data_IF_968301263282
#
_entry.id   IF_968301263282
#
_cell.length_a   1.000
_cell.length_b   1.000
_cell.length_c   1.000
_cell.angle_alpha   90.00
_cell.angle_beta   90.00
_cell.angle_gamma   90.00
#
_symmetry.space_group_name_H-M   'P 1'
#
loop_
_entity.id
_entity.type
_entity.pdbx_description
1 polymer ?
#
# COMPACT_ATOMS: atom_id res chain seq x y z
N UNK A 1 8.05 18.51 -6.45
CA UNK A 1 7.71 17.63 -5.81
C UNK A 1 7.30 16.62 -7.16
N UNK A 2 7.98 15.17 -7.05
CA UNK A 2 7.43 14.28 -8.12
C UNK A 2 6.25 13.75 -7.35
N UNK A 3 4.76 13.32 -7.72
CA UNK A 3 3.97 12.49 -6.91
C UNK A 3 3.39 11.50 -7.85
N UNK A 4 2.69 10.44 -7.53
CA UNK A 4 1.89 9.46 -8.38
C UNK A 4 0.36 9.87 -8.39
N UNK A 5 0.15 10.03 -7.25
CA UNK A 5 -1.59 10.66 -7.32
C UNK A 5 -1.62 11.99 -8.74
N UNK A 6 -2.72 11.76 -9.29
CA UNK A 6 -3.52 12.66 -10.32
C UNK A 6 -4.66 12.90 -9.77
N UNK A 7 -5.17 12.69 -8.63
CA UNK A 7 -6.37 12.94 -7.85
C UNK A 7 -6.44 14.55 -7.89
N UNK A 8 -7.65 15.89 -8.07
CA UNK A 8 -7.38 17.24 -7.72
C UNK A 8 -7.52 17.50 -6.26
N UNK A 9 -8.18 16.69 -5.49
CA UNK A 9 -8.24 17.09 -4.18
C UNK A 9 -7.02 16.20 -3.52
N UNK A 10 -6.02 16.07 -3.80
CA UNK A 10 -4.78 15.81 -3.25
C UNK A 10 -3.92 16.95 -3.61
N UNK A 11 -3.99 17.20 -4.76
CA UNK A 11 -3.42 18.22 -5.44
C UNK A 11 -3.34 19.83 -4.88
N UNK A 12 -4.88 19.49 -4.43
CA UNK A 12 -5.50 21.24 -4.75
C UNK A 12 -5.07 21.45 -2.62
N UNK A 13 -5.13 20.35 -2.11
CA UNK A 13 -4.47 20.22 -0.52
C UNK A 13 -2.85 20.25 -0.26
N UNK A 14 -1.96 19.67 -1.40
CA UNK A 14 -0.10 20.18 -1.45
C UNK A 14 -0.23 21.70 -2.47
N UNK A 15 -0.94 21.99 -2.85
CA UNK A 15 -1.21 23.48 -3.19
C UNK A 15 -1.19 24.78 -2.21
N UNK A 16 -2.33 24.40 -1.53
CA UNK A 16 -2.57 24.90 -0.08
C UNK A 16 -1.45 25.36 0.55
N UNK A 17 -0.96 24.10 1.30
CA UNK A 17 -0.07 23.99 2.33
C UNK A 17 1.83 24.31 1.44
N UNK A 18 1.90 24.04 0.08
CA UNK A 18 2.62 24.86 -0.13
C UNK A 18 2.64 26.78 -0.71
N UNK A 19 1.51 26.85 -1.00
CA UNK A 19 1.21 28.24 -0.80
C UNK A 19 1.51 29.24 0.53
N UNK A 20 0.73 28.47 1.80
CA UNK A 20 1.22 28.83 3.54
C UNK A 20 2.52 28.50 3.65
N UNK A 21 3.33 27.95 3.09
CA UNK A 21 5.18 27.93 3.13
C UNK A 21 6.21 29.17 2.38
N UNK A 22 5.44 29.38 1.15
CA UNK A 22 5.91 30.20 0.34
C UNK A 22 5.74 31.44 1.33
N UNK A 23 4.76 31.86 1.31
CA UNK A 23 4.29 33.13 2.43
C UNK A 23 5.33 33.56 2.95
N UNK A 24 5.70 32.51 4.36
CA UNK A 24 6.84 32.44 4.87
C UNK A 24 8.60 32.60 4.74
N UNK A 25 8.50 31.86 3.64
CA UNK A 25 9.72 31.69 2.41
C UNK A 25 10.01 32.34 1.71
N UNK A 26 10.60 33.83 2.00
CA UNK A 26 10.63 34.16 0.64
C UNK A 26 11.67 34.26 -0.60
N UNK A 27 12.55 33.40 -0.38
CA UNK A 27 13.48 32.61 -1.31
C UNK A 27 13.24 31.74 -2.15
N UNK A 28 11.85 31.24 -1.48
CA UNK A 28 11.06 30.09 -2.24
C UNK A 28 9.93 30.59 -3.58
N UNK A 29 10.04 30.77 -4.67
CA UNK A 29 9.25 31.18 -5.49
C UNK A 29 8.23 30.66 -5.98
N UNK A 30 8.36 29.09 -5.98
CA UNK A 30 7.07 28.27 -6.29
C UNK A 30 7.73 26.79 -5.83
N UNK A 31 6.51 26.42 -5.55
CA UNK A 31 6.27 24.80 -5.35
C UNK A 31 5.64 24.38 -6.47
N UNK A 32 6.43 23.10 -6.79
CA UNK A 32 5.57 22.46 -8.00
C UNK A 32 5.18 20.90 -7.92
N UNK A 33 4.12 20.35 -7.87
CA UNK A 33 4.29 18.90 -8.06
C UNK A 33 3.94 18.72 -9.14
N UNK A 34 4.81 17.23 -9.67
CA UNK A 34 4.77 16.90 -11.33
C UNK A 34 4.61 15.65 -11.04
N UNK A 35 3.03 15.33 -11.59
CA UNK A 35 2.53 14.02 -11.84
C UNK A 35 2.99 13.08 -12.33
N UNK A 36 3.95 12.00 -12.09
CA UNK A 36 4.15 10.76 -12.57
C UNK A 36 3.27 9.55 -12.60
N UNK A 37 3.18 8.74 -13.68
CA UNK A 37 2.23 7.44 -13.62
C UNK A 37 2.51 6.65 -12.81
N UNK A 38 1.62 6.00 -12.15
CA UNK A 38 2.20 5.16 -11.37
C UNK A 38 2.47 3.99 -11.99
N UNK A 39 2.09 3.62 -12.64
CA UNK A 39 2.89 2.48 -13.12
C UNK A 39 4.48 2.06 -13.09
N UNK A 40 4.75 3.32 -14.08
CA UNK A 40 6.40 3.81 -14.11
C UNK A 40 7.08 4.62 -13.24
N UNK A 41 6.50 4.97 -12.18
CA UNK A 41 6.70 6.32 -11.60
C UNK A 41 8.27 5.79 -10.80
N UNK A 42 8.85 4.33 -10.42
CA UNK A 42 10.29 4.61 -9.62
C UNK A 42 11.37 4.43 -11.20
N UNK A 43 10.76 3.80 -12.17
CA UNK A 43 11.40 3.84 -12.89
C UNK A 43 11.56 5.26 -13.68
N UNK A 44 11.08 5.68 -14.13
CA UNK A 44 11.29 7.31 -14.33
C UNK A 44 11.78 8.01 -12.95
N UNK A 45 11.76 8.08 -12.16
CA UNK A 45 12.30 8.74 -10.99
C UNK A 45 13.68 8.58 -11.00
N UNK A 46 13.61 7.23 -10.93
CA UNK A 46 15.43 6.43 -11.31
C UNK A 46 16.37 7.25 -12.72
N UNK A 47 15.70 7.06 -13.67
CA UNK A 47 16.33 7.83 -14.91
C UNK A 47 16.52 9.13 -14.56
N UNK A 48 15.53 10.09 -13.80
CA UNK A 48 16.05 11.20 -13.21
C UNK A 48 16.90 11.27 -12.03
N UNK A 49 17.49 10.37 -11.29
CA UNK A 49 18.40 11.09 -10.56
C UNK A 49 19.69 10.01 -11.15
N UNK A 50 19.97 8.92 -12.21
CA UNK A 50 20.74 8.62 -12.72
C UNK A 50 21.07 9.57 -13.96
N UNK A 51 20.71 10.74 -14.43
CA UNK A 51 20.34 11.64 -15.70
C UNK A 51 21.03 12.66 -14.63
N UNK A 52 21.44 12.90 -13.54
CA UNK A 52 21.81 14.11 -12.72
C UNK A 52 20.79 15.45 -12.31
N UNK A 53 19.88 14.85 -12.52
CA UNK A 53 18.82 15.89 -12.55
C UNK A 53 17.56 15.52 -11.48
N UNK A 54 17.60 15.03 -10.69
CA UNK A 54 16.77 14.87 -9.48
C UNK A 54 15.44 15.75 -9.50
N UNK A 55 14.45 15.56 -9.04
CA UNK A 55 13.44 16.71 -8.21
C UNK A 55 14.12 16.50 -6.70
N UNK A 56 13.48 17.68 -6.40
CA UNK A 56 14.05 18.28 -4.51
C UNK A 56 13.38 16.92 -4.06
N UNK A 57 12.29 16.91 -3.52
CA UNK A 57 11.39 16.10 -3.39
C UNK A 57 10.59 14.54 -4.39
N UNK A 58 10.55 13.53 -3.63
CA UNK A 58 9.77 12.54 -4.52
C UNK A 58 9.14 11.54 -3.31
N UNK A 59 8.15 11.33 -4.27
CA UNK A 59 7.59 9.66 -3.07
C UNK A 59 7.78 8.60 -3.51
N UNK A 60 8.12 8.21 -2.66
CA UNK A 60 8.81 6.67 -2.95
C UNK A 60 7.73 5.44 -1.87
N UNK A 61 8.04 4.85 -2.68
CA UNK A 61 7.27 3.10 -2.34
C UNK A 61 7.78 2.48 -1.11
N UNK A 62 7.48 1.77 0.06
CA UNK A 62 7.66 1.07 0.64
C UNK A 62 8.84 -0.15 0.01
N UNK A 63 8.29 -0.16 -0.92
CA UNK A 63 9.26 -2.07 -1.37
C UNK A 63 10.37 -1.48 -1.88
N UNK A 64 10.54 -0.23 -1.79
CA UNK A 64 12.35 0.23 -2.35
C UNK A 64 12.61 0.84 -1.62
N UNK A 65 12.09 1.02 -0.53
CA UNK A 65 13.19 1.88 0.66
C UNK A 65 14.45 1.51 1.20
N UNK A 66 14.87 0.11 1.18
CA UNK A 66 16.11 -0.41 1.42
C UNK A 66 17.00 0.10 0.41
N UNK A 67 16.60 -0.04 -0.79
CA UNK A 67 17.55 0.30 -1.82
C UNK A 67 17.52 1.79 -2.22
N UNK A 68 17.11 2.67 -1.92
CA UNK A 68 16.94 4.17 -2.04
C UNK A 68 17.78 4.21 -0.79
N UNK A 69 17.72 3.84 0.07
CA UNK A 69 18.68 4.03 1.73
C UNK A 69 20.20 3.74 1.49
N UNK A 70 20.61 2.42 1.03
CA UNK A 70 21.63 2.08 0.55
C UNK A 70 22.39 2.35 -0.34
N UNK A 71 21.63 2.94 -1.49
CA UNK A 71 21.94 3.81 -2.44
C UNK A 71 22.89 5.40 -2.39
N UNK A 72 22.56 5.81 -0.90
CA UNK A 72 22.95 7.10 -0.57
C UNK A 72 22.50 8.25 -1.24
N UNK A 73 21.25 8.13 -2.02
CA UNK A 73 20.78 9.43 -2.63
C UNK A 73 19.69 10.10 -1.63
N UNK A 74 19.37 9.40 -1.05
CA UNK A 74 18.37 10.20 0.13
C UNK A 74 18.88 11.57 1.24
N UNK A 75 18.67 12.81 1.77
CA UNK A 75 18.68 13.44 2.88
C UNK A 75 18.85 12.50 3.96
N UNK A 76 19.73 12.20 5.40
CA UNK A 76 19.07 12.82 6.09
C UNK A 76 17.95 13.72 6.81
N UNK A 77 17.21 13.18 7.68
CA UNK A 77 15.52 14.32 7.99
C UNK A 77 15.71 14.62 9.20
N UNK A 78 16.50 13.49 10.41
CA UNK A 78 15.99 13.11 11.65
C UNK A 78 16.28 14.85 12.07
N UNK A 79 17.70 14.93 12.08
CA UNK A 79 18.09 16.66 12.73
C UNK A 79 16.94 17.99 12.31
N UNK A 80 16.79 17.95 10.88
CA UNK A 80 15.77 19.06 10.06
C UNK A 80 14.61 18.99 10.99
N UNK A 81 13.77 17.34 10.99
CA UNK A 81 12.34 17.36 11.91
C UNK A 81 12.84 17.79 13.37
N UNK A 82 13.99 17.26 14.37
CA UNK A 82 13.88 17.90 15.09
C UNK A 82 13.82 19.03 16.08
N UNK A 83 14.96 19.87 14.87
CA UNK A 83 15.05 21.28 15.34
C UNK A 83 13.95 22.37 14.54
N UNK A 84 12.94 21.90 14.43
CA UNK A 84 11.71 22.75 13.48
C UNK A 84 10.96 22.53 14.64
N UNK A 85 11.01 23.90 15.10
CA UNK A 85 9.66 24.54 15.91
C UNK A 85 8.48 23.76 15.77
N UNK A 86 8.07 23.22 17.17
CA UNK A 86 7.13 22.93 17.55
C UNK A 86 6.27 21.50 16.27
N UNK A 87 7.62 20.93 15.92
CA UNK A 87 7.74 19.99 14.73
C UNK A 87 7.16 18.48 15.88
N UNK A 88 7.24 18.70 16.78
CA UNK A 88 6.37 17.35 17.49
C UNK A 88 7.48 16.06 17.03
N UNK A 89 8.93 15.58 16.99
CA UNK A 89 9.41 14.64 16.24
C UNK A 89 9.10 13.22 17.01
N UNK A 90 9.57 13.51 18.34
CA UNK A 90 8.68 12.18 19.27
C UNK A 90 7.40 11.71 18.89
N UNK A 91 7.06 12.69 18.29
CA UNK A 91 5.47 11.79 17.92
C UNK A 91 4.89 10.83 17.50
N UNK A 92 6.21 11.12 16.03
CA UNK A 92 6.20 9.92 15.21
C UNK A 92 6.47 8.06 15.97
N UNK A 93 5.79 7.10 14.99
CA UNK A 93 5.36 6.01 15.50
C UNK A 93 6.55 5.51 15.18
N UNK A 94 7.48 4.69 16.05
CA UNK A 94 8.25 3.50 15.55
C UNK A 94 8.22 2.54 14.42
N UNK A 95 6.67 2.09 14.29
CA UNK A 95 6.25 0.72 13.13
C UNK A 95 5.81 1.70 11.87
N UNK A 96 5.57 3.39 11.72
CA UNK A 96 5.78 4.04 10.55
C UNK A 96 6.85 4.29 10.07
N UNK A 97 8.34 4.67 10.93
CA UNK A 97 9.68 4.92 10.34
C UNK A 97 10.77 4.00 10.47
N UNK A 98 10.61 3.04 11.18
CA UNK A 98 11.43 1.84 11.02
C UNK A 98 11.99 1.49 9.85
N UNK A 99 10.89 1.49 8.57
CA UNK A 99 11.49 0.98 7.45
C UNK A 99 12.38 1.99 6.28
N UNK A 100 12.24 3.27 7.35
CA UNK A 100 12.88 4.76 6.48
C UNK A 100 14.19 5.01 7.37
N UNK A 101 14.93 4.00 8.29
CA UNK A 101 15.26 4.45 9.16
C UNK A 101 17.05 3.34 8.67
N UNK A 102 17.95 4.32 8.93
CA UNK A 102 19.13 3.72 9.03
C UNK A 102 19.98 4.50 10.05
N UNK A 103 20.94 3.25 11.14
CA UNK A 103 21.15 3.61 12.13
C UNK A 103 20.34 4.90 12.97
N UNK A 104 20.83 6.36 13.24
CA UNK A 104 20.40 6.95 13.99
C UNK A 104 19.55 8.07 13.04
N UNK A 105 19.81 8.04 11.46
CA UNK A 105 18.67 8.69 10.77
C UNK A 105 17.45 8.19 10.23
N UNK A 106 16.55 9.41 9.83
CA UNK A 106 15.33 9.44 9.09
C UNK A 106 15.58 9.77 7.76
N UNK A 107 15.36 8.84 6.27
CA UNK A 107 15.61 9.03 5.00
C UNK A 107 14.71 9.50 4.13
N UNK A 108 13.12 8.73 4.63
CA UNK A 108 12.26 9.41 4.02
C UNK A 108 10.98 9.69 5.13
N UNK A 109 9.76 10.35 4.91
CA UNK A 109 9.01 10.67 5.60
C UNK A 109 7.99 9.82 5.26
N UNK A 110 6.83 8.74 6.05
CA UNK A 110 6.20 8.04 5.66
C UNK A 110 4.89 8.70 5.92
N UNK A 111 4.41 9.37 5.17
CA UNK A 111 3.71 10.37 4.83
C UNK A 111 2.24 9.69 4.85
N UNK A 112 1.81 8.82 4.21
CA UNK A 112 1.04 7.73 4.58
C UNK A 112 1.27 6.43 4.82
N UNK A 113 0.65 5.75 5.99
CA UNK A 113 0.52 4.14 6.21
C UNK A 113 -0.89 3.85 6.09
N UNK A 114 -0.64 3.10 5.43
CA UNK A 114 -2.35 2.41 4.35
C UNK A 114 -2.86 1.12 4.93
N UNK A 115 -3.35 0.84 5.83
CA UNK A 115 -3.18 -0.66 5.91
C UNK A 115 -4.39 -1.35 4.87
N UNK A 116 -4.20 -2.26 4.42
CA UNK A 116 -4.58 -2.96 2.92
C UNK A 116 -6.35 -3.43 3.84
N UNK A 117 -7.09 -3.27 3.32
CA UNK A 117 -8.64 -3.50 3.79
C UNK A 117 -9.33 -4.34 2.79
N UNK A 118 -10.47 -5.06 2.79
CA UNK A 118 -11.23 -5.80 2.15
C UNK A 118 -12.92 -5.04 1.85
N UNK A 119 -12.51 -3.91 1.14
CA UNK A 119 -13.87 -3.00 0.23
C UNK A 119 -14.90 -4.14 -0.26
N UNK A 120 -16.20 -3.93 -0.17
CA UNK A 120 -17.52 -4.35 -0.96
C UNK A 120 -18.56 -3.86 -1.25
N UNK A 121 -18.87 -4.13 -1.92
CA UNK A 121 -20.12 -3.67 -2.34
C UNK A 121 -21.49 -4.37 -2.34
N UNK A 122 -22.14 -3.86 -1.57
CA UNK A 122 -23.22 -4.46 -0.11
C UNK A 122 -24.46 -4.55 -1.29
N UNK A 123 -24.87 -3.80 -2.13
CA UNK A 123 -25.92 -4.33 -3.02
C UNK A 123 -25.60 -5.57 -3.71
N UNK A 124 -24.52 -5.90 -4.37
CA UNK A 124 -24.15 -7.16 -4.85
C UNK A 124 -24.95 -8.15 -4.06
N UNK A 125 -24.16 -8.41 -2.94
CA UNK A 125 -24.31 -9.47 -2.17
C UNK A 125 -25.89 -9.50 -1.17
N UNK A 126 -26.66 -8.06 -1.24
CA UNK A 126 -27.61 -8.30 -1.48
C UNK A 126 -28.68 -8.92 -2.55
N UNK A 127 -28.47 -8.36 -3.90
CA UNK A 127 -28.43 -8.98 -4.96
C UNK A 127 -28.52 -10.61 -5.47
N UNK A 128 -27.54 -10.91 -4.51
CA UNK A 128 -26.79 -12.53 -4.47
C UNK A 128 -27.89 -13.32 -3.26
N UNK A 129 -28.34 -12.48 -2.24
CA UNK A 129 -28.75 -12.85 -0.72
C UNK A 129 -28.18 -13.82 -0.22
N UNK A 130 -27.10 -13.30 -0.21
CA UNK A 130 -25.15 -13.08 0.80
C UNK A 130 -25.51 -12.10 2.32
N UNK A 131 -24.75 -13.14 2.88
CA UNK A 131 -24.66 -11.89 3.82
C UNK A 131 -23.15 -11.13 3.73
N UNK A 132 -23.57 -10.07 4.20
CA UNK A 132 -22.16 -8.97 3.82
C UNK A 132 -20.81 -9.41 5.07
N UNK A 133 -19.46 -8.91 4.01
CA UNK A 133 -18.35 -9.35 5.19
C UNK A 133 -18.18 -8.60 6.35
N UNK A 134 -19.44 -7.33 6.53
CA UNK A 134 -19.68 -7.02 7.81
C UNK A 134 -20.09 -8.04 8.58
N UNK A 135 -20.90 -8.49 8.51
CA UNK A 135 -21.62 -9.23 9.34
C UNK A 135 -21.06 -10.41 9.30
N UNK A 136 -20.40 -11.12 8.39
CA UNK A 136 -19.40 -12.27 8.70
C UNK A 136 -18.12 -11.75 9.62
N UNK A 137 -17.72 -10.85 9.36
CA UNK A 137 -17.11 -10.45 10.28
C UNK A 137 -17.26 -10.41 12.15
N UNK A 138 -18.52 -9.46 12.20
CA UNK A 138 -19.42 -9.81 13.18
C UNK A 138 -19.46 -11.06 13.78
N UNK A 139 -19.62 -12.03 12.74
CA UNK A 139 -20.00 -13.25 13.04
C UNK A 139 -18.52 -13.98 14.04
N UNK A 140 -17.24 -13.36 13.35
CA UNK A 140 -16.31 -14.58 13.61
C UNK A 140 -16.30 -15.36 12.06
N UNK A 141 -16.79 -15.06 10.89
CA UNK A 141 -16.61 -16.35 10.08
C UNK A 141 -16.29 -15.79 8.94
N UNK A 142 -15.37 -14.07 9.00
CA UNK A 142 -14.44 -13.52 8.18
C UNK A 142 -13.00 -13.92 7.65
N UNK A 143 -13.13 -14.99 6.34
CA UNK A 143 -11.97 -15.52 6.55
C UNK A 143 -11.74 -16.09 4.33
N UNK A 144 -10.52 -16.02 4.44
CA UNK A 144 -10.15 -16.20 2.82
C UNK A 144 -11.22 -17.33 2.51
N UNK A 145 -11.52 -18.22 2.99
CA UNK A 145 -12.37 -19.52 2.38
C UNK A 145 -13.69 -18.70 2.16
N UNK A 146 -14.30 -17.67 2.86
CA UNK A 146 -15.23 -17.34 2.74
C UNK A 146 -15.09 -16.28 2.13
N UNK A 147 -14.46 -15.25 1.77
CA UNK A 147 -13.98 -14.63 0.63
C UNK A 147 -14.29 -15.23 -1.17
N UNK A 148 -13.57 -16.10 -0.82
CA UNK A 148 -13.60 -17.17 -2.13
C UNK A 148 -14.86 -17.61 -2.05
N UNK A 149 -15.57 -18.24 -1.52
CA UNK A 149 -17.12 -18.68 -1.39
C UNK A 149 -17.84 -17.77 -1.72
N UNK A 150 -18.74 -16.93 -1.34
CA UNK A 150 -19.31 -15.61 -1.20
C UNK A 150 -18.80 -14.98 -2.76
N UNK A 151 -17.29 -15.06 -2.96
CA UNK A 151 -17.34 -14.31 -4.30
C UNK A 151 -17.53 -15.62 -5.28
N UNK A 152 -17.75 -16.33 -5.25
CA UNK A 152 -18.20 -17.38 -6.28
C UNK A 152 -19.41 -17.55 -6.58
N UNK A 153 -20.10 -17.28 -5.63
CA UNK A 153 -21.38 -17.29 -5.64
C UNK A 153 -21.95 -16.10 -5.83
N UNK A 154 -21.72 -14.95 -5.69
CA UNK A 154 -22.07 -13.77 -6.32
C UNK A 154 -21.83 -13.59 -7.57
N UNK A 155 -20.83 -14.30 -8.46
CA UNK A 155 -21.10 -14.33 -9.81
C UNK A 155 -21.97 -15.63 -10.57
N UNK A 156 -21.97 -16.38 -9.83
CA UNK A 156 -22.90 -17.27 -10.25
C UNK A 156 -24.32 -17.25 -10.30
N UNK A 157 -24.35 -16.30 -9.33
CA UNK A 157 -25.88 -15.61 -9.08
C UNK A 157 -25.97 -14.34 -10.22
N UNK A 158 -24.98 -14.40 -10.64
CA UNK A 158 -24.91 -12.98 -11.67
C UNK A 158 -25.00 -11.90 -11.30
N UNK A 159 -24.77 -11.63 -9.85
CA UNK A 159 -24.60 -10.25 -9.40
C UNK A 159 -23.61 -9.07 -9.50
N UNK A 160 -22.63 -9.84 -9.94
CA UNK A 160 -21.14 -9.18 -10.05
C UNK A 160 -20.40 -10.18 -11.18
N UNK A 161 -19.96 -9.53 -12.11
CA UNK A 161 -18.78 -9.96 -13.13
C UNK A 161 -17.62 -11.27 -12.45
N UNK A 162 -17.20 -9.81 -11.26
CA UNK A 162 -15.79 -10.89 -10.79
C UNK A 162 -16.17 -11.13 -8.89
N UNK A 163 -16.05 -12.12 -8.39
CA UNK A 163 -16.28 -11.69 -6.73
C UNK A 163 -15.44 -10.50 -6.18
N UNK A 164 -13.91 -11.13 -6.06
CA UNK A 164 -12.62 -10.43 -5.65
C UNK A 164 -11.96 -10.07 -6.89
N UNK A 165 -10.96 -9.28 -6.48
CA UNK A 165 -9.47 -8.75 -6.65
C UNK A 165 -8.65 -7.87 -6.01
N UNK A 166 -7.60 -8.63 -6.15
CA UNK A 166 -6.46 -8.08 -5.59
C UNK A 166 -5.59 -6.59 -6.67
N UNK A 167 -6.26 -5.43 -6.12
CA UNK A 167 -5.92 -4.32 -6.54
C UNK A 167 -4.59 -4.27 -6.89
N UNK A 168 -4.33 -3.77 -8.36
CA UNK A 168 -3.30 -3.11 -8.78
C UNK A 168 -2.31 -4.66 -8.44
N UNK A 169 -2.57 -5.86 -8.79
CA UNK A 169 -2.00 -7.14 -8.83
C UNK A 169 -1.85 -7.56 -9.86
N UNK A 170 -2.82 -7.18 -11.03
CA UNK A 170 -2.65 -7.53 -12.39
C UNK A 170 -1.92 -8.37 -12.98
N UNK A 171 -1.47 -9.81 -12.10
CA UNK A 171 -0.58 -10.77 -12.23
C UNK A 171 1.08 -10.29 -12.61
N UNK A 172 1.19 -8.90 -12.28
CA UNK A 172 2.27 -8.02 -12.55
C UNK A 172 3.32 -8.19 -11.26
N UNK A 173 2.63 -6.90 -10.08
CA UNK A 173 2.89 -6.62 -8.74
C UNK A 173 1.96 -7.57 -7.61
N UNK A 174 3.34 -9.04 -7.79
CA UNK A 174 2.90 -10.01 -7.38
C UNK A 174 2.95 -9.87 -5.54
N UNK A 175 3.67 -9.06 -5.18
CA UNK A 175 4.19 -8.20 -3.51
C UNK A 175 2.32 -7.93 -2.98
N UNK A 176 1.65 -7.65 -4.17
CA UNK A 176 0.68 -7.37 -3.18
C UNK A 176 -0.11 -8.40 -2.95
N UNK A 177 -0.18 -9.67 -3.34
CA UNK A 177 -0.49 -11.58 -2.91
C UNK A 177 0.07 -11.66 -1.04
N UNK A 178 0.99 -10.32 -0.70
CA UNK A 178 1.33 -10.52 0.44
C UNK A 178 0.17 -10.27 1.42
N UNK A 179 -0.83 -9.77 1.15
CA UNK A 179 -2.31 -9.35 1.83
C UNK A 179 -2.90 -10.62 1.75
N UNK A 180 -2.66 -11.70 0.76
CA UNK A 180 -3.44 -13.14 1.39
C UNK A 180 -2.01 -13.94 1.99
N UNK A 181 -0.71 -14.29 1.40
CA UNK A 181 0.03 -15.03 2.01
C UNK A 181 0.28 -15.36 3.28
N UNK A 182 0.49 -13.95 4.16
CA UNK A 182 0.94 -13.66 5.12
C UNK A 182 -0.57 -13.96 6.29
N UNK A 183 -1.81 -14.16 5.99
CA UNK A 183 -2.51 -14.85 6.53
C UNK A 183 -2.62 -16.61 6.87
N UNK A 184 -1.73 -17.49 5.52
CA UNK A 184 -1.34 -18.75 5.52
C UNK A 184 0.15 -18.61 6.63
N UNK A 185 0.67 -17.53 7.18
CA UNK A 185 1.97 -17.95 7.62
C UNK A 185 2.85 -18.16 7.01
N UNK A 186 3.17 -17.34 5.61
CA UNK A 186 3.94 -17.50 4.40
C UNK A 186 4.96 -16.12 4.72
N UNK A 187 6.10 -16.53 4.41
CA UNK A 187 7.04 -15.28 4.13
C UNK A 187 7.79 -15.20 2.94
N UNK A 188 7.65 -14.05 2.28
CA UNK A 188 8.59 -13.96 0.57
C UNK A 188 10.24 -14.59 1.29
N UNK A 189 10.92 -14.35 2.17
CA UNK A 189 12.52 -14.65 2.83
C UNK A 189 12.68 -14.50 3.98
N UNK A 190 13.71 -14.85 4.61
CA UNK A 190 13.89 -14.82 5.54
C UNK A 190 14.60 -13.23 5.99
N UNK A 191 14.25 -13.11 7.55
CA UNK A 191 14.30 -12.02 8.14
C UNK A 191 15.57 -11.15 8.30
N UNK A 192 16.74 -11.79 7.41
CA UNK A 192 17.85 -10.66 6.98
C UNK A 192 17.76 -10.97 5.56
N UNK A 193 16.86 -11.12 4.47
CA UNK A 193 16.56 -11.18 3.22
C UNK A 193 17.66 -12.40 2.47
N UNK A 194 18.20 -13.18 2.50
CA UNK A 194 19.01 -14.08 2.45
C UNK A 194 18.63 -15.48 2.20
N UNK A 195 17.44 -15.90 2.55
CA UNK A 195 16.55 -16.77 1.76
C UNK A 195 15.30 -17.34 1.00
N UNK A 196 15.09 -17.82 0.18
CA UNK A 196 13.94 -17.61 -0.53
C UNK A 196 13.11 -18.10 0.09
N UNK A 197 11.94 -17.67 0.59
CA UNK A 197 10.68 -18.51 1.37
C UNK A 197 9.71 -18.64 0.01
N UNK A 198 9.55 -18.38 -1.31
CA UNK A 198 8.51 -18.51 -2.03
C UNK A 198 8.00 -20.18 -1.89
N UNK A 199 9.05 -21.01 -1.82
CA UNK A 199 8.56 -22.43 -1.61
C UNK A 199 8.57 -23.04 -0.30
N UNK A 200 8.55 -22.08 0.53
CA UNK A 200 7.62 -22.49 2.00
C UNK A 200 6.51 -23.19 1.52
N UNK A 201 6.36 -24.74 2.43
CA UNK A 201 4.41 -25.09 2.31
C UNK A 201 3.40 -24.47 2.67
N UNK A 202 3.60 -22.97 3.50
CA UNK A 202 2.94 -22.35 3.21
C UNK A 202 2.28 -21.68 2.31
N UNK A 203 3.20 -21.14 1.63
CA UNK A 203 3.57 -19.90 0.42
C UNK A 203 2.52 -20.86 -0.52
N UNK A 204 2.92 -22.14 -0.55
CA UNK A 204 2.08 -22.99 -1.69
C UNK A 204 0.92 -23.64 -1.43
N UNK A 205 0.72 -23.18 -0.50
CA UNK A 205 -0.77 -23.29 0.25
C UNK A 205 -1.82 -22.05 -0.09
N UNK A 206 -0.80 -20.88 0.30
CA UNK A 206 -1.65 -19.98 -0.36
C UNK A 206 -1.28 -19.82 -1.79
N UNK A 207 -0.41 -19.70 -2.74
CA UNK A 207 -0.93 -19.60 -4.21
C UNK A 207 -1.41 -20.71 -4.60
N UNK A 208 -1.77 -21.65 -4.06
CA UNK A 208 -2.82 -23.17 -4.35
C UNK A 208 -4.22 -22.34 -4.49
N UNK A 209 -3.93 -21.69 -3.07
CA UNK A 209 -5.47 -21.54 -3.18
C UNK A 209 -6.06 -20.22 -4.01
N UNK A 210 -5.09 -19.54 -3.77
CA UNK A 210 -5.12 -18.07 -5.00
C UNK A 210 -5.39 -18.67 -6.46
N UNK A 211 -4.80 -19.84 -6.99
CA UNK A 211 -4.33 -20.36 -8.45
C UNK A 211 -5.74 -20.73 -8.59
N UNK A 212 -6.95 -21.89 -7.32
CA UNK A 212 -7.95 -22.41 -7.39
C UNK A 212 -9.00 -20.76 -7.62
N UNK A 213 -8.93 -20.14 -6.81
CA UNK A 213 -10.02 -18.89 -6.71
C UNK A 213 -10.15 -18.38 -8.30
N UNK A 214 -8.91 -18.41 -8.93
CA UNK A 214 -8.97 -17.94 -10.32
C UNK A 214 -9.32 -18.87 -11.18
N UNK A 215 -8.79 -20.26 -11.58
CA UNK A 215 -9.50 -21.23 -12.63
C UNK A 215 -10.18 -22.02 -12.10
N UNK A 216 -10.48 -22.16 -11.19
CA UNK A 216 -11.37 -23.47 -10.06
C UNK A 216 -12.87 -22.46 -10.34
N UNK A 217 -12.99 -22.02 -9.13
CA UNK A 217 -14.11 -20.96 -9.07
C UNK A 217 -14.27 -19.89 -9.81
N UNK A 218 -13.31 -19.32 -10.41
CA UNK A 218 -13.79 -17.78 -11.17
C UNK A 218 -13.90 -16.61 -10.52
N UNK A 219 -13.74 -17.10 -9.24
CA UNK A 219 -13.89 -16.09 -8.24
C UNK A 219 -13.24 -14.59 -8.27
N UNK A 220 -12.26 -14.39 -8.84
CA UNK A 220 -10.86 -13.76 -9.58
C UNK A 220 -10.92 -13.95 -10.86
N UNK A 221 -10.65 -12.55 -11.43
CA UNK A 221 -10.60 -12.46 -13.04
C UNK A 221 -9.38 -12.88 -13.38
N UNK A 222 -9.27 -13.80 -14.21
CA UNK A 222 -7.64 -14.30 -14.92
C UNK A 222 -7.53 -13.85 -15.99
N UNK A 223 -5.52 -14.09 -16.12
CA UNK A 223 -5.11 -13.29 -16.87
C UNK A 223 -5.36 -12.42 -18.14
N UNK A 224 -5.08 -11.32 -18.24
CA UNK A 224 -6.08 -10.79 -19.53
C UNK A 224 -7.19 -10.27 -19.53
N UNK A 225 -8.12 -10.27 -18.39
CA UNK A 225 -9.01 -9.71 -18.10
C UNK A 225 -8.74 -8.78 -16.65
N UNK A 226 -9.28 -7.61 -16.78
CA UNK A 226 -9.60 -6.08 -15.69
C UNK A 226 -10.62 -6.38 -15.32
N UNK A 227 -10.91 -6.24 -14.02
CA UNK A 227 -11.90 -6.04 -13.02
C UNK A 227 -10.71 -4.59 -11.89
N UNK A 228 -12.31 -3.63 -12.48
CA UNK A 228 -12.12 -2.71 -11.29
C UNK A 228 -13.51 -2.06 -10.34
N UNK A 229 -13.12 -2.85 -8.84
CA UNK A 229 -14.20 -2.26 -7.95
C UNK A 229 -14.69 -1.18 -8.00
N UNK A 230 -14.24 0.19 -8.11
CA UNK A 230 -14.54 1.29 -8.16
C UNK A 230 -15.52 1.88 -9.34
N UNK A 231 -15.97 1.06 -10.34
CA UNK A 231 -16.83 0.88 -11.25
C UNK A 231 -17.56 0.05 -11.51
N UNK A 232 -17.51 -0.55 -10.30
CA UNK A 232 -18.88 -1.98 -10.13
C UNK A 232 -18.42 -2.89 -10.83
N UNK A 233 -17.55 -3.49 -11.05
CA UNK A 233 -16.98 -4.50 -11.70
C UNK A 233 -16.46 -5.69 -10.91
N UNK A 234 -16.07 -5.77 -10.06
CA UNK A 234 -16.14 -6.67 -8.98
C UNK A 234 -17.23 -6.21 -7.70
N UNK A 235 -17.11 -7.57 -6.37
CA UNK A 235 -18.42 -7.71 -5.57
C UNK A 235 -17.03 -6.62 -4.41
N UNK A 236 -15.76 -7.23 -4.16
CA UNK A 236 -15.09 -7.07 -3.44
C UNK A 236 -13.80 -6.62 -3.84
N UNK A 237 -12.49 -6.03 -3.05
CA UNK A 237 -11.24 -5.60 -3.28
C UNK A 237 -10.52 -5.46 -2.42
N UNK A 238 -9.59 -6.54 -2.36
CA UNK A 238 -8.52 -5.96 -1.54
C UNK A 238 -7.56 -4.65 -1.69
N UNK A 239 -7.41 -3.59 -1.34
CA UNK A 239 -6.70 -2.57 -1.70
C UNK A 239 -6.39 -1.36 -0.32
N UNK A 240 -5.66 -0.92 -0.43
CA UNK A 240 -5.16 0.31 0.78
C UNK A 240 -6.04 1.22 1.18
N UNK A 241 -6.63 1.25 2.06
CA UNK A 241 -8.04 2.12 3.15
C UNK A 241 -7.40 3.70 2.29
N UNK A 242 -6.73 4.43 1.91
CA UNK A 242 -6.54 5.81 1.19
C UNK A 242 -7.49 5.46 0.36
N UNK A 243 -8.05 4.61 -0.78
CA UNK A 243 -8.19 4.89 -1.79
C UNK A 243 -9.97 4.55 -1.55
N UNK A 244 -10.40 4.67 -0.22
CA UNK A 244 -11.86 4.89 -0.25
C UNK A 244 -12.18 6.17 -0.53
N UNK A 245 -11.21 7.74 -0.31
CA UNK A 245 -12.04 8.46 -1.78
C UNK A 245 -12.64 8.74 -2.76
N UNK A 246 -11.89 7.27 -3.58
CA UNK A 246 -12.50 6.51 -4.94
C UNK A 246 -13.67 6.71 -4.71
N UNK A 247 -14.32 6.63 -3.42
CA UNK A 247 -15.74 6.32 -3.54
C UNK A 247 -16.43 7.24 -3.15
N UNK A 248 -16.25 8.05 -2.84
CA UNK A 248 -16.76 9.34 -2.23
C UNK A 248 -18.40 9.57 -3.11
N UNK A 249 -18.27 9.98 -4.59
CA UNK A 249 -19.21 10.47 -5.71
C UNK A 249 -19.76 8.50 -6.27
N UNK A 250 -19.80 7.37 -5.35
CA UNK A 250 -20.09 6.51 -6.37
C UNK A 250 -21.55 5.63 -5.86
N UNK A 251 -22.27 5.40 -6.57
CA UNK A 251 -23.71 5.40 -6.53
C UNK A 251 -24.23 3.81 -6.02
N UNK A 252 -23.35 2.88 -6.14
CA UNK A 252 -23.54 1.86 -5.02
C UNK A 252 -23.27 1.83 -3.64
N UNK A 253 -23.91 1.18 -2.47
CA UNK A 253 -23.59 1.12 -1.36
C UNK A 253 -22.52 0.30 -1.18
N UNK A 254 -21.28 0.69 -0.66
CA UNK A 254 -20.67 0.04 -0.25
C UNK A 254 -19.49 -0.04 1.34
N UNK A 255 -19.39 -1.05 2.30
CA UNK A 255 -18.31 -1.21 3.30
C UNK A 255 -16.85 -1.62 3.47
N UNK A 256 -16.21 -1.54 4.36
CA UNK A 256 -15.04 -2.06 4.75
C UNK A 256 -14.73 -2.58 5.53
N UNK A 257 -14.23 -3.93 5.74
CA UNK A 257 -13.57 -4.70 6.68
C UNK A 257 -12.13 -4.86 6.66
N UNK A 258 -11.52 -5.68 7.85
CA UNK A 258 -10.10 -5.78 7.63
C UNK A 258 -9.59 -6.97 6.53
N UNK A 259 -8.85 -7.06 6.74
CA UNK A 259 -8.46 -8.11 5.59
C UNK A 259 -9.08 -9.88 6.45
N UNK A 260 -9.42 -10.70 5.42
CA UNK A 260 -9.92 -12.05 6.04
C UNK A 260 -8.75 -12.62 6.91
N UNK A 261 -9.58 -13.55 7.82
CA UNK A 261 -8.41 -14.21 8.85
C UNK A 261 -7.87 -15.74 8.18
N UNK A 262 -6.60 -16.00 7.93
CA UNK A 262 -6.10 -16.69 7.08
C UNK A 262 -6.31 -18.42 8.11
N UNK A 263 -6.02 -19.50 7.41
CA UNK A 263 -4.87 -20.77 8.42
C UNK A 263 -4.17 -19.96 9.65
N UNK A 264 -3.61 -19.45 9.25
CA UNK A 264 -2.16 -18.83 10.45
C UNK A 264 -2.82 -18.03 11.83
N UNK A 265 -4.11 -17.28 11.46
CA UNK A 265 -4.98 -16.47 11.95
C UNK A 265 -5.07 -14.76 11.64
N UNK A 266 -5.31 -14.14 12.02
CA UNK A 266 -5.56 -13.03 11.39
C UNK A 266 -4.54 -12.07 11.48
N UNK A 267 -4.08 -11.40 9.99
CA UNK A 267 -2.76 -10.59 9.78
C UNK A 267 -3.64 -9.36 9.60
N UNK A 268 -2.73 -8.40 9.46
CA UNK A 268 -2.89 -6.72 8.76
C UNK A 268 -1.39 -6.45 8.13
N UNK A 269 -1.58 -6.11 6.47
CA UNK A 269 -0.42 -5.84 5.90
C UNK A 269 -0.69 -3.71 6.03
N UNK A 270 0.45 -3.52 5.99
CA UNK A 270 0.14 -2.15 5.40
C UNK A 270 1.09 -2.14 4.38
N UNK A 271 0.42 -0.13 3.46
CA UNK A 271 1.23 0.03 2.43
C UNK A 271 1.34 1.10 2.85
N UNK A 272 2.93 1.74 2.84
CA UNK A 272 3.44 2.87 2.67
C UNK A 272 3.70 3.45 1.55
N UNK A 273 3.67 4.85 2.02
CA UNK A 273 3.87 5.88 0.96
C UNK A 273 4.88 6.87 1.47
N UNK A 274 6.36 7.09 0.61
CA UNK A 274 7.24 7.89 1.93
C UNK A 274 7.46 9.18 0.99
N UNK A 275 7.84 10.30 1.36
CA UNK A 275 8.50 11.69 0.90
C UNK A 275 9.79 11.47 1.65
N UNK A 276 10.89 11.62 0.10
CA UNK A 276 12.18 11.56 0.59
C UNK A 276 12.93 12.75 -0.22
N UNK A 277 13.78 13.52 0.06
CA UNK A 277 14.84 14.50 -0.46
C UNK A 277 15.77 13.99 -0.71
N UNK A 278 16.15 14.24 -2.29
CA UNK A 278 17.04 13.64 -2.65
C UNK A 278 18.14 15.29 -2.79
N UNK A 279 19.54 14.62 -2.22
CA UNK A 279 20.74 14.61 -1.67
C UNK A 279 21.37 15.66 -2.81
N UNK A 280 21.17 14.62 -4.04
CA UNK A 280 21.91 15.83 -5.33
C UNK A 280 21.46 16.96 -5.59
N UNK A 281 20.22 17.33 -5.29
CA UNK A 281 19.58 18.36 -5.39
C UNK A 281 20.24 19.57 -4.80
N UNK A 282 20.09 20.98 -5.58
CA UNK A 282 20.81 21.92 -5.32
C UNK A 282 19.87 22.52 -4.26
N UNK A 283 18.54 22.00 -4.03
CA UNK A 283 17.64 23.00 -3.06
C UNK A 283 17.34 21.93 -2.00
N UNK A 284 18.00 20.68 -1.37
CA UNK A 284 17.83 19.77 -0.61
C UNK A 284 17.31 20.61 0.67
N UNK A 285 18.34 21.54 1.12
CA UNK A 285 18.03 21.96 2.35
C UNK A 285 16.89 22.92 3.01
N UNK A 286 16.47 23.61 2.08
CA UNK A 286 14.68 24.44 1.77
C UNK A 286 13.62 23.01 1.43
N UNK A 287 14.35 21.70 0.61
CA UNK A 287 13.23 21.39 0.47
C UNK A 287 13.49 20.72 1.76
N UNK A 288 13.76 20.17 2.53
CA UNK A 288 14.00 19.58 3.93
C UNK A 288 12.75 20.45 4.74
N UNK A 289 13.64 22.02 4.28
CA UNK A 289 12.32 22.66 5.51
C UNK A 289 10.82 22.76 5.08
N UNK A 290 10.24 22.45 3.57
CA UNK A 290 9.29 22.53 3.04
C UNK A 290 8.74 20.89 3.30
N UNK A 291 9.39 20.28 3.78
CA UNK A 291 8.94 18.48 3.93
C UNK A 291 8.50 18.54 5.64
N UNK A 292 9.59 19.64 6.20
CA UNK A 292 9.10 19.62 7.76
C UNK A 292 7.91 20.37 7.68
N UNK A 293 7.45 21.48 7.00
CA UNK A 293 6.31 22.26 7.43
C UNK A 293 5.05 21.35 6.63
N UNK A 294 5.34 20.56 5.53
CA UNK A 294 3.82 20.11 5.34
C UNK A 294 3.58 18.45 6.11
N UNK A 295 5.05 18.38 6.78
CA UNK A 295 4.50 17.57 7.85
C UNK A 295 4.59 17.42 8.89
N UNK A 296 4.62 18.87 9.36
CA UNK A 296 3.78 19.02 11.09
C UNK A 296 2.44 18.49 11.24
N UNK A 297 2.10 18.65 12.88
CA UNK A 297 1.33 18.27 13.61
C UNK A 297 -0.05 19.16 12.89
N UNK A 298 -0.10 19.99 12.47
CA UNK A 298 -1.81 21.31 11.62
C UNK A 298 -1.45 20.33 10.09
N UNK A 299 -0.50 20.38 9.66
CA UNK A 299 -0.63 19.79 8.00
C UNK A 299 -0.98 18.08 7.91
N UNK A 300 -0.42 17.61 9.07
CA UNK A 300 -0.40 16.00 8.93
C UNK A 300 -2.22 16.23 9.59
N UNK A 301 -2.36 16.78 9.98
CA UNK A 301 -4.14 16.59 10.46
C UNK A 301 -4.70 16.73 9.08
N UNK A 302 -4.69 18.03 8.04
CA UNK A 302 -4.77 18.36 7.33
C UNK A 302 -4.78 17.03 5.90
N UNK A 303 -3.82 16.37 6.00
CA UNK A 303 -3.35 15.43 5.22
C UNK A 303 -3.80 13.77 5.80
N UNK A 304 -4.34 13.63 6.88
CA UNK A 304 -5.27 12.78 7.41
C UNK A 304 -6.31 12.36 6.73
N UNK A 305 -6.66 13.03 5.87
CA UNK A 305 -8.01 13.06 5.09
C UNK A 305 -7.99 12.14 4.29
N UNK A 306 -6.82 11.90 3.91
CA UNK A 306 -6.42 10.61 2.54
C UNK A 306 -5.85 10.01 3.09
N UNK A 307 -4.59 10.43 3.81
CA UNK A 307 -3.31 9.61 4.35
C UNK A 307 -3.00 9.41 5.58
N UNK A 308 -3.47 8.47 6.33
CA UNK A 308 -3.24 7.87 7.95
C UNK A 308 -1.77 8.42 7.73
N UNK A 309 -1.16 9.42 9.03
CA UNK A 309 -0.26 10.08 9.92
C UNK A 309 0.34 9.05 10.20
N UNK A 310 1.68 9.21 10.07
CA UNK A 310 2.40 8.33 11.06
C UNK A 310 2.76 8.82 12.42
N UNK A 311 1.65 9.77 13.05
CA UNK A 311 1.56 10.57 14.56
C UNK A 311 0.62 10.20 15.37
N UNK A 312 1.38 9.52 16.38
CA UNK A 312 0.17 8.47 17.35
C UNK A 312 -0.71 9.62 18.06
N UNK A 313 -0.32 11.05 18.15
CA UNK A 313 -1.69 11.81 18.63
C UNK A 313 -2.43 11.78 17.40
N UNK A 314 -2.22 11.90 16.40
CA UNK A 314 -3.67 11.77 15.32
C UNK A 314 -3.93 10.62 15.28
N UNK A 315 -3.10 9.45 15.53
CA UNK A 315 -3.73 7.40 15.22
C UNK A 315 -4.78 7.26 16.25
N UNK A 316 -5.96 7.92 16.13
CA UNK A 316 -7.37 7.34 16.82
C UNK A 316 -8.23 8.05 15.84
N UNK A 317 -9.56 6.96 16.59
CA UNK A 317 -10.41 6.63 15.93
C UNK A 317 -11.42 8.52 15.60
N UNK A 318 -11.22 9.27 17.09
CA UNK A 318 -12.30 10.44 17.22
C UNK A 318 -11.23 11.24 16.23
N UNK A 319 -10.21 11.92 15.94
CA UNK A 319 -8.93 12.84 15.42
C UNK A 319 -9.24 11.95 14.07
N UNK A 320 -9.33 10.73 13.55
CA UNK A 320 -9.74 10.62 12.55
C UNK A 320 -10.96 11.28 11.22
N UNK A 321 -11.89 10.80 12.52
CA UNK A 321 -13.38 10.74 11.97
C UNK A 321 -13.68 12.51 11.62
N UNK A 322 -12.98 13.45 12.89
CA UNK A 322 -12.98 14.74 12.36
C UNK A 322 -12.33 15.19 10.76
N UNK A 323 -11.86 14.48 9.97
CA UNK A 323 -10.81 14.82 8.90
C UNK A 323 -11.45 14.05 7.68
N UNK A 324 -11.74 12.64 8.35
CA UNK A 324 -12.35 11.43 6.88
C UNK A 324 -14.40 10.89 7.15
N UNK A 325 -14.59 11.65 6.20
CA UNK A 325 -16.30 12.17 6.32
C UNK A 325 -17.06 10.52 5.68
N UNK A 326 -15.89 9.52 5.22
CA UNK A 326 -16.40 8.10 4.62
C UNK A 326 -16.80 7.31 5.12
N UNK A 327 -15.99 7.45 6.92
CA UNK A 327 -15.97 5.85 7.03
C UNK A 327 -16.38 6.64 8.72
N UNK A 328 -16.92 5.42 9.30
CA UNK A 328 -17.37 5.69 10.75
C UNK A 328 -16.58 5.69 11.52
N UNK A 329 -16.70 6.14 13.01
CA UNK A 329 -15.26 5.95 14.08
C UNK A 329 -15.21 4.55 13.96
N UNK A 330 -16.37 3.77 14.30
CA UNK A 330 -16.17 2.14 14.52
C UNK A 330 -15.11 1.05 12.99
N UNK A 331 -15.36 1.83 12.08
CA UNK A 331 -14.26 1.79 11.02
C UNK A 331 -13.03 2.03 10.48
N UNK A 332 -12.83 3.03 11.23
CA UNK A 332 -11.48 4.20 11.18
C UNK A 332 -10.92 3.35 12.57
N UNK A 333 -11.03 3.07 13.43
CA UNK A 333 -10.71 2.28 14.63
C UNK A 333 -9.97 0.77 14.56
N UNK A 334 -10.98 -0.13 13.18
CA UNK A 334 -10.49 -1.21 13.22
C UNK A 334 -9.78 -1.40 12.03
N UNK A 335 -10.34 -1.08 11.08
CA UNK A 335 -9.20 -0.96 9.62
C UNK A 335 -8.18 0.15 9.30
N UNK A 336 -8.15 1.24 10.32
CA UNK A 336 -6.65 1.76 10.20
C UNK A 336 -6.00 2.22 11.56
N UNK A 337 -6.87 2.56 13.17
CA UNK A 337 -5.71 2.02 13.75
C UNK A 337 -5.18 0.45 14.13
N UNK A 338 -5.89 -0.28 14.51
CA UNK A 338 -5.74 -1.74 14.55
C UNK A 338 -4.68 -2.10 13.88
N UNK A 339 -4.82 -1.44 12.17
CA UNK A 339 -4.17 -2.48 11.13
C UNK A 339 -3.10 -1.73 11.21
N UNK A 340 -3.05 -0.75 11.74
CA UNK A 340 -1.48 -0.17 11.85
C UNK A 340 -0.83 -0.32 12.70
N UNK A 341 -1.35 -0.48 13.81
CA UNK A 341 -0.81 -1.50 15.15
C UNK A 341 -0.01 -2.88 15.29
N UNK A 342 -0.52 -3.46 14.41
CA UNK A 342 -0.41 -5.12 14.06
C UNK A 342 -0.08 -4.90 13.04
N UNK A 343 0.09 -4.30 11.89
CA UNK A 343 0.23 -4.69 10.07
C UNK A 343 1.65 -4.99 9.94
N UNK A 344 1.77 -5.76 9.31
CA UNK A 344 3.51 -5.37 8.77
C UNK A 344 3.51 -4.82 6.97
N UNK A 345 4.70 -4.17 6.26
CA UNK A 345 4.49 -4.02 5.53
C UNK A 345 4.87 -5.67 4.25
N UNK A 346 4.42 -4.61 3.05
CA UNK A 346 4.39 -5.48 2.13
C UNK A 346 6.16 -5.75 1.61
N UNK A 347 6.45 -6.48 0.96
CA UNK A 347 8.09 -6.98 0.61
C UNK A 347 8.56 -6.08 0.63
N UNK A 348 9.92 -5.67 1.42
CA UNK A 348 11.02 -5.19 0.95
C UNK A 348 12.51 -5.46 0.63
N UNK A 349 13.32 -5.14 0.16
CA UNK A 349 14.43 -5.83 -0.18
C UNK A 349 15.81 -4.68 -0.73
N UNK A 350 16.54 -4.87 -0.27
CA UNK A 350 17.88 -3.89 -1.36
C UNK A 350 18.30 -4.20 -2.43
N UNK A 351 17.30 -5.15 -3.39
CA UNK A 351 17.87 -5.59 -4.48
C UNK A 351 16.19 -5.91 -4.74
N UNK A 352 15.21 -4.60 -4.58
CA UNK A 352 14.12 -5.48 -4.58
C UNK A 352 13.75 -5.02 -6.06
N UNK A 353 14.28 -4.06 -7.04
CA UNK A 353 13.64 -4.03 -8.42
C UNK A 353 14.06 -5.32 -9.01
N UNK A 354 15.08 -5.80 -8.85
CA UNK A 354 15.51 -6.85 -9.89
C UNK A 354 15.14 -7.90 -9.43
N UNK A 355 14.50 -8.36 -8.38
CA UNK A 355 13.84 -9.50 -7.51
C UNK A 355 12.28 -9.12 -7.93
N UNK A 356 11.91 -8.08 -8.00
CA UNK A 356 10.41 -7.95 -8.47
C UNK A 356 10.52 -8.65 -10.00
N UNK A 357 11.08 -8.00 -11.14
CA UNK A 357 11.25 -8.31 -12.42
C UNK A 357 11.43 -10.05 -12.74
N UNK A 358 12.32 -10.32 -11.59
CA UNK A 358 12.87 -11.82 -11.69
C UNK A 358 11.82 -12.52 -11.34
N UNK A 359 11.18 -12.36 -10.27
CA UNK A 359 9.97 -13.40 -9.58
C UNK A 359 9.42 -13.25 -10.64
N UNK A 360 8.68 -12.19 -11.24
CA UNK A 360 7.30 -11.70 -11.97
C UNK A 360 7.78 -12.81 -12.81
N UNK A 361 8.70 -12.54 -13.84
CA UNK A 361 9.01 -13.71 -15.35
C UNK A 361 8.61 -14.80 -14.63
N UNK A 362 9.34 -15.33 -13.87
CA UNK A 362 8.84 -17.06 -13.44
C UNK A 362 7.41 -17.42 -12.93
N UNK A 363 6.88 -16.31 -12.56
CA UNK A 363 5.49 -17.00 -11.80
C UNK A 363 4.71 -16.53 -13.02
N UNK A 364 4.74 -15.80 -13.84
CA UNK A 364 4.35 -15.95 -15.75
C UNK A 364 4.00 -17.53 -15.99
N UNK A 365 4.54 -18.43 -15.10
CA UNK A 365 4.34 -19.89 -15.46
C UNK A 365 3.17 -20.40 -14.65
N UNK A 366 2.72 -19.59 -13.75
CA UNK A 366 1.81 -20.02 -12.14
C UNK A 366 0.03 -19.76 -13.04
N UNK A 367 0.12 -19.14 -14.04
CA UNK A 367 -1.17 -18.06 -14.33
C UNK A 367 -1.74 -18.85 -15.94
N UNK A 368 -1.74 -20.27 -15.69
CA UNK A 368 -2.33 -21.35 -16.70
C UNK A 368 -3.22 -22.74 -15.67
N UNK A 369 -4.32 -23.53 -15.91
CA UNK A 369 -5.19 -23.77 -15.58
C UNK A 369 -4.76 -24.98 -14.64
N UNK A 370 -3.69 -25.73 -15.56
CA UNK A 370 -2.67 -26.84 -15.63
C UNK A 370 -1.51 -26.39 -14.84
N UNK A 371 -1.05 -25.70 -14.20
CA UNK A 371 -0.15 -24.99 -13.44
C UNK A 371 0.67 -26.45 -12.41
N UNK A 372 1.90 -26.16 -12.23
CA UNK A 372 2.09 -27.10 -11.04
C UNK A 372 2.88 -26.06 -9.92
N UNK A 373 2.03 -25.35 -8.98
CA UNK A 373 2.26 -24.44 -8.11
C UNK A 373 3.67 -24.62 -7.53
N UNK A 374 3.64 -25.84 -6.72
CA UNK A 374 5.25 -25.46 -6.03
C UNK A 374 5.98 -26.17 -6.79
N UNK A 375 5.91 -26.46 -8.58
CA UNK A 375 7.05 -26.67 -8.79
C UNK A 375 7.66 -25.15 -9.71
N UNK A 376 6.62 -24.19 -9.83
CA UNK A 376 6.50 -22.77 -10.27
C UNK A 376 7.82 -21.83 -8.98
N UNK A 377 7.40 -22.60 -7.92
CA UNK A 377 7.41 -21.54 -7.06
C UNK A 377 9.01 -22.14 -6.49
N UNK A 378 9.29 -23.43 -6.61
CA UNK A 378 10.49 -23.16 -6.63
C UNK A 378 11.61 -23.32 -7.46
N UNK A 379 11.42 -22.89 -9.05
CA UNK A 379 11.71 -22.35 -9.62
C UNK A 379 12.08 -20.89 -9.70
N UNK A 380 11.10 -20.40 -8.52
CA UNK A 380 11.24 -18.83 -8.29
C UNK A 380 12.24 -18.55 -7.21
N UNK A 381 12.59 -19.84 -6.50
CA UNK A 381 13.45 -19.25 -5.47
C UNK A 381 14.63 -19.81 -5.77
N UNK A 382 15.25 -20.55 -6.61
CA UNK A 382 16.38 -21.20 -7.77
C UNK A 382 17.10 -19.72 -8.68
N UNK A 383 16.15 -19.13 -9.15
CA UNK A 383 16.53 -18.16 -9.61
C UNK A 383 16.43 -16.80 -8.97
N UNK A 384 15.86 -16.30 -7.75
CA UNK A 384 15.71 -15.24 -6.74
C UNK A 384 16.87 -15.26 -5.81
N UNK A 385 17.52 -16.44 -4.93
CA UNK A 385 18.65 -16.66 -4.27
C UNK A 385 19.69 -16.24 -4.80
N UNK A 386 20.32 -16.30 -5.67
CA UNK A 386 21.57 -15.57 -6.30
C UNK A 386 21.55 -14.29 -6.36
N UNK A 387 20.16 -13.38 -6.19
CA UNK A 387 20.09 -12.00 -6.04
C UNK A 387 20.01 -11.53 -4.76
N UNK A 388 20.03 -11.96 -3.59
CA UNK A 388 19.43 -11.79 -2.35
C UNK A 388 20.76 -11.36 -1.69
#
# INVERSE_FOLDING_TARGET
MTVWTGNDAHLDMFNEIADDFIADHPTVEEVTFEVLPFDNYIEALTVQLAGGNPPDLGWIFERNAPEFIEAGVLTDLAQTLEEAEDYGYDDLTDAATELWREDDGLYAYPFSTSPFSMFYNADMFEEAGLETPTELYEAGEWTWDAVRESGAQVVAEGAAPHGFVVRDFEFQLWDNLATLWRGFGAEEWSSDGTQCGMAAPEMVEAFTFFHEAVFEDEAHPGPGQSADFFVGDSAMTVTQISRAADLEDEQFNWGVVPLPEGPAGDHQVVGQGAIGVFNASPNAEVAAEFLAHMTNEENSRTLAQFFPPPRESLLNAEVLGETNPLLSEEQLERVVVDGIATGTSIPTHVNFSVLQDTIRAELDAMWTDDADVEAVLQQVCDVAEPLM
#
